data_IF_358642887645
#
_entry.id   IF_358642887645
#
_cell.length_a   1.000
_cell.length_b   1.000
_cell.length_c   1.000
_cell.angle_alpha   90.00
_cell.angle_beta   90.00
_cell.angle_gamma   90.00
#
_symmetry.space_group_name_H-M   'P 1'
#
loop_
_entity.id
_entity.type
_entity.pdbx_description
1 polymer ?
#
# COMPACT_ATOMS: atom_id res chain seq x y z
N UNK A 1 -31.43 0.71 15.13
CA UNK A 1 -31.12 0.20 16.71
C UNK A 1 -30.28 0.52 17.52
N UNK A 2 -30.49 0.95 18.44
CA UNK A 2 -29.63 1.91 19.52
C UNK A 2 -28.40 1.14 19.90
N UNK A 3 -27.52 1.96 19.77
CA UNK A 3 -25.81 1.57 20.73
C UNK A 3 -26.10 0.76 21.24
N UNK A 4 -26.76 1.00 23.08
CA UNK A 4 -26.99 0.60 23.89
C UNK A 4 -27.75 -1.00 23.61
N UNK A 5 -28.47 -1.01 22.74
CA UNK A 5 -29.34 -1.96 22.37
C UNK A 5 -28.13 -3.52 21.88
N UNK A 6 -27.41 -3.19 21.12
CA UNK A 6 -26.57 -3.73 20.46
C UNK A 6 -25.30 -4.31 21.71
N UNK A 7 -24.94 -3.57 22.44
CA UNK A 7 -23.96 -3.39 23.68
C UNK A 7 -24.76 -4.72 24.74
N UNK A 8 -25.92 -4.36 24.80
CA UNK A 8 -26.59 -5.41 25.59
C UNK A 8 -26.86 -6.73 25.34
N UNK A 9 -27.45 -7.14 24.00
CA UNK A 9 -27.37 -8.45 23.36
C UNK A 9 -25.83 -8.94 23.12
N UNK A 10 -24.68 -8.25 23.33
CA UNK A 10 -23.33 -8.70 23.45
C UNK A 10 -23.05 -9.47 24.64
N UNK A 11 -23.34 -8.66 25.58
CA UNK A 11 -23.39 -9.83 27.10
C UNK A 11 -24.04 -10.30 27.22
N UNK A 12 -25.19 -10.59 26.49
CA UNK A 12 -26.53 -11.60 26.96
C UNK A 12 -26.10 -12.54 26.28
N UNK A 13 -25.51 -12.79 25.44
CA UNK A 13 -25.21 -14.13 24.40
C UNK A 13 -23.50 -14.31 24.29
N UNK A 14 -23.02 -15.30 25.44
CA UNK A 14 -21.51 -15.43 25.99
C UNK A 14 -21.00 -15.67 24.61
N UNK A 15 -21.47 -16.55 23.85
CA UNK A 15 -21.02 -17.99 22.30
C UNK A 15 -21.16 -16.90 21.44
N UNK A 16 -21.19 -15.78 21.03
CA UNK A 16 -21.15 -15.18 19.57
C UNK A 16 -19.92 -14.37 19.80
N UNK A 17 -19.36 -14.28 18.86
CA UNK A 17 -17.98 -13.46 18.79
C UNK A 17 -18.37 -11.97 17.86
N UNK A 18 -17.95 -10.91 18.41
CA UNK A 18 -18.63 -10.05 17.27
C UNK A 18 -17.09 -9.41 17.05
N UNK A 19 -16.89 -9.46 15.87
CA UNK A 19 -15.93 -8.77 15.17
C UNK A 19 -16.45 -7.31 14.91
N UNK A 20 -15.18 -6.28 15.31
CA UNK A 20 -15.91 -4.67 14.80
C UNK A 20 -14.62 -4.85 13.44
N UNK A 21 -15.18 -4.08 12.18
CA UNK A 21 -14.55 -3.96 11.29
C UNK A 21 -14.60 -1.90 11.35
N UNK A 22 -13.42 -1.61 11.71
CA UNK A 22 -12.60 -0.30 11.56
C UNK A 22 -12.04 0.08 10.49
N UNK A 23 -13.26 0.49 9.98
CA UNK A 23 -12.62 1.11 8.72
C UNK A 23 -11.88 2.42 8.39
N UNK A 24 -10.77 2.51 8.39
CA UNK A 24 -9.83 3.81 8.43
C UNK A 24 -9.99 4.63 7.67
N UNK A 25 -10.66 6.29 7.61
CA UNK A 25 -10.83 6.97 6.71
C UNK A 25 -12.20 7.34 7.01
N UNK A 26 -12.59 8.14 7.84
CA UNK A 26 -14.05 9.56 8.25
C UNK A 26 -15.14 8.63 9.39
N UNK A 27 -15.78 9.35 9.29
CA UNK A 27 -16.91 8.38 10.22
C UNK A 27 -17.04 7.10 10.22
N UNK A 28 -16.72 6.28 11.35
CA UNK A 28 -16.70 5.04 11.64
C UNK A 28 -17.60 4.18 11.71
N UNK A 29 -18.19 3.42 10.42
CA UNK A 29 -19.41 2.60 10.69
C UNK A 29 -18.80 1.37 11.36
N UNK A 30 -19.70 1.07 12.58
CA UNK A 30 -19.15 -0.02 13.25
C UNK A 30 -20.65 -0.98 12.82
N UNK A 31 -19.88 -1.36 11.95
CA UNK A 31 -20.43 -2.87 11.31
C UNK A 31 -20.07 -4.12 12.04
N UNK A 32 -20.94 -4.45 12.94
CA UNK A 32 -21.29 -6.02 13.67
C UNK A 32 -21.46 -7.17 12.48
N UNK A 33 -20.51 -7.97 13.01
CA UNK A 33 -20.72 -9.23 12.09
C UNK A 33 -20.67 -10.56 12.84
N UNK A 34 -21.85 -11.01 13.25
CA UNK A 34 -21.79 -12.31 14.25
C UNK A 34 -21.55 -13.90 13.64
N UNK A 35 -20.77 -14.37 13.94
CA UNK A 35 -20.14 -15.84 13.57
C UNK A 35 -19.93 -16.53 14.67
N UNK A 36 -20.59 -18.00 14.43
CA UNK A 36 -20.28 -18.49 15.05
C UNK A 36 -18.95 -19.52 14.92
N UNK A 37 -18.17 -19.59 14.26
CA UNK A 37 -17.00 -19.71 14.16
C UNK A 37 -15.99 -19.01 14.32
N UNK A 38 -14.48 -19.55 15.04
CA UNK A 38 -13.28 -18.64 14.74
C UNK A 38 -13.06 -18.35 13.48
N UNK A 39 -12.43 -16.96 13.64
CA UNK A 39 -12.27 -16.01 12.49
C UNK A 39 -10.80 -15.14 12.51
N UNK A 40 -10.01 -15.75 12.25
CA UNK A 40 -8.50 -15.04 12.00
C UNK A 40 -8.31 -14.15 11.42
N UNK A 41 -8.18 -13.06 12.13
CA UNK A 41 -7.85 -11.50 10.91
C UNK A 41 -6.02 -11.40 10.96
N UNK A 42 -5.56 -11.66 10.00
CA UNK A 42 -3.97 -11.18 9.38
C UNK A 42 -4.43 -10.03 8.21
N UNK A 43 -3.09 -9.49 9.26
CA UNK A 43 -2.96 -7.76 8.57
C UNK A 43 -1.87 -7.67 8.55
N UNK A 44 -1.60 -6.56 7.38
CA UNK A 44 0.08 -6.27 6.96
C UNK A 44 0.34 -5.42 7.72
N UNK A 45 1.62 -5.53 8.70
CA UNK A 45 2.37 -4.61 9.72
C UNK A 45 2.38 -3.35 8.90
N UNK A 46 2.14 -2.06 8.46
CA UNK A 46 2.60 -0.88 7.82
C UNK A 46 2.67 -1.83 6.21
N UNK A 47 1.96 -2.43 5.46
CA UNK A 47 1.75 -2.58 4.47
C UNK A 47 2.72 -1.47 3.43
N UNK A 48 2.19 -0.36 3.18
CA UNK A 48 2.98 0.33 2.11
C UNK A 48 4.84 0.32 2.46
N UNK A 49 4.64 0.82 3.36
CA UNK A 49 6.10 1.37 3.56
C UNK A 49 7.08 -0.20 3.89
N UNK A 50 6.35 -1.48 4.40
CA UNK A 50 6.83 -2.82 3.66
C UNK A 50 7.49 -2.89 2.32
N UNK A 51 6.44 -2.63 1.52
CA UNK A 51 5.85 -2.79 0.16
C UNK A 51 7.24 -2.12 -0.53
N UNK A 52 7.58 -0.90 -0.17
CA UNK A 52 8.69 -0.31 -0.72
C UNK A 52 9.60 -0.39 -0.24
N UNK A 53 9.71 -0.52 0.58
CA UNK A 53 11.48 -0.98 1.27
C UNK A 53 11.27 -2.61 0.53
N UNK A 54 10.30 -3.80 0.56
CA UNK A 54 11.02 -4.70 -0.12
C UNK A 54 11.20 -4.84 -1.42
N UNK A 55 10.51 -4.02 -2.62
CA UNK A 55 11.04 -3.74 -3.85
C UNK A 55 11.75 -3.03 -3.64
N UNK A 56 12.34 -2.35 -3.14
CA UNK A 56 13.08 -1.05 -3.12
C UNK A 56 12.75 0.14 -3.99
N UNK A 57 11.40 0.21 -3.90
CA UNK A 57 10.88 1.72 -4.62
C UNK A 57 11.05 2.97 -4.41
N UNK A 58 11.89 3.49 -5.30
CA UNK A 58 12.40 4.90 -4.82
C UNK A 58 12.52 5.77 -6.64
N UNK A 59 12.76 7.00 -6.31
CA UNK A 59 12.76 7.71 -7.54
C UNK A 59 14.35 7.51 -7.55
N UNK A 60 15.12 6.91 -7.00
CA UNK A 60 16.78 6.67 -7.35
C UNK A 60 16.77 4.96 -7.94
N UNK A 61 15.89 4.14 -7.45
CA UNK A 61 15.96 2.70 -8.01
C UNK A 61 15.26 2.71 -9.45
N UNK A 62 14.66 3.57 -9.40
CA UNK A 62 13.78 3.73 -10.66
C UNK A 62 14.37 3.57 -12.22
N UNK A 63 14.29 2.36 -12.82
CA UNK A 63 15.29 2.82 -14.26
C UNK A 63 14.25 3.21 -15.24
N UNK A 64 13.11 2.76 -15.35
CA UNK A 64 12.05 3.33 -16.50
C UNK A 64 10.33 2.95 -16.34
N UNK A 65 9.83 3.68 -16.73
CA UNK A 65 8.47 3.38 -16.70
C UNK A 65 7.61 3.08 -18.67
N UNK A 66 6.74 2.42 -18.53
CA UNK A 66 6.00 2.33 -19.78
C UNK A 66 4.83 2.00 -19.38
N UNK A 67 3.62 3.43 -20.37
CA UNK A 67 2.32 3.03 -20.02
C UNK A 67 1.65 2.85 -21.38
N UNK A 68 0.93 2.14 -21.25
CA UNK A 68 -0.07 1.29 -22.37
C UNK A 68 -1.54 1.72 -22.70
N UNK A 69 -1.89 1.68 -23.36
CA UNK A 69 -3.42 1.87 -23.45
C UNK A 69 -4.14 0.41 -23.32
N UNK A 70 -5.73 0.33 -23.21
CA UNK A 70 -6.22 -0.72 -23.37
C UNK A 70 -6.49 -1.81 -24.33
N UNK A 71 -5.96 -1.72 -25.40
CA UNK A 71 -5.53 -2.32 -26.42
C UNK A 71 -4.42 -2.91 -26.36
N UNK A 72 -3.08 -2.44 -25.50
CA UNK A 72 -1.78 -2.78 -24.89
C UNK A 72 -0.87 -2.05 -25.65
N UNK A 73 -1.04 -0.87 -26.62
CA UNK A 73 -0.59 -0.42 -27.37
C UNK A 73 0.52 0.69 -26.29
N UNK A 74 1.85 0.90 -26.33
CA UNK A 74 2.62 2.11 -25.66
C UNK A 74 2.00 3.20 -26.18
N UNK A 75 2.18 3.98 -25.23
CA UNK A 75 1.40 5.06 -25.35
C UNK A 75 2.36 5.75 -25.12
N UNK A 76 3.43 6.15 -23.83
CA UNK A 76 4.67 6.76 -22.84
C UNK A 76 5.19 6.00 -22.74
N UNK A 77 6.94 6.30 -22.72
CA UNK A 77 7.94 5.62 -22.02
C UNK A 77 8.94 6.95 -21.51
N UNK A 78 9.09 6.51 -20.24
CA UNK A 78 10.31 7.59 -19.21
C UNK A 78 11.26 6.47 -19.12
N UNK A 79 12.58 7.65 -18.69
CA UNK A 79 13.82 6.41 -18.37
C UNK A 79 14.84 7.32 -19.13
N UNK A 80 16.08 6.64 -18.70
CA UNK A 80 18.15 7.68 -19.28
C UNK A 80 17.86 6.52 -20.16
N UNK A 81 17.79 7.01 -21.85
CA UNK A 81 18.24 6.10 -23.02
C UNK A 81 19.69 6.69 -23.38
N UNK A 82 20.20 5.15 -23.83
CA UNK A 82 21.45 6.23 -24.89
C UNK A 82 21.33 6.86 -26.49
N UNK A 83 22.28 6.75 -26.91
CA UNK A 83 22.23 7.25 -28.48
C UNK A 83 22.03 6.42 -29.46
N UNK A 84 21.58 4.76 -28.61
CA UNK A 84 20.75 3.87 -29.30
C UNK A 84 19.24 3.58 -29.24
N UNK A 85 19.13 4.26 -28.12
CA UNK A 85 17.53 4.70 -28.08
C UNK A 85 17.11 3.55 -26.67
N UNK A 86 18.43 2.29 -26.02
CA UNK A 86 18.88 1.35 -25.02
C UNK A 86 18.23 2.19 -23.47
N UNK A 87 17.88 2.12 -22.33
CA UNK A 87 17.74 2.23 -21.27
C UNK A 87 19.27 2.03 -20.93
N UNK A 88 19.82 3.14 -20.30
CA UNK A 88 21.28 3.54 -19.91
C UNK A 88 21.74 2.11 -18.19
N UNK A 89 20.45 1.88 -17.38
CA UNK A 89 20.37 1.61 -16.07
C UNK A 89 19.71 0.31 -16.14
N UNK A 90 19.02 -0.40 -17.44
CA UNK A 90 18.30 -1.40 -17.30
C UNK A 90 19.51 -3.11 -17.61
N UNK A 91 19.57 -3.77 -17.45
CA UNK A 91 19.96 -5.04 -17.61
C UNK A 91 21.54 -5.11 -17.13
N UNK A 92 21.83 -4.88 -16.50
CA UNK A 92 23.51 -4.37 -15.89
C UNK A 92 24.01 -5.73 -14.94
N UNK A 93 24.68 -6.15 -15.02
CA UNK A 93 24.69 -7.72 -14.82
C UNK A 93 24.98 -8.19 -13.00
N UNK A 94 25.26 -6.53 -12.22
CA UNK A 94 25.23 -6.53 -11.02
C UNK A 94 23.87 -6.60 -10.36
N UNK A 95 23.06 -6.15 -10.60
CA UNK A 95 21.71 -5.42 -10.54
C UNK A 95 20.64 -6.73 -10.89
N UNK A 96 19.44 -6.68 -9.97
CA UNK A 96 18.36 -7.43 -10.41
C UNK A 96 17.26 -6.21 -10.63
N UNK A 97 15.79 -7.05 -11.19
CA UNK A 97 14.80 -5.62 -11.71
C UNK A 97 14.21 -6.33 -10.91
N UNK A 98 12.90 -5.59 -10.39
CA UNK A 98 11.82 -5.99 -10.60
C UNK A 98 10.55 -4.92 -11.09
N UNK A 99 9.85 -5.64 -11.82
CA UNK A 99 8.99 -4.72 -12.78
C UNK A 99 7.23 -4.87 -12.18
N UNK A 100 6.86 -3.34 -11.64
CA UNK A 100 5.68 -3.42 -10.79
C UNK A 100 4.57 -2.75 -12.27
N UNK A 101 3.51 -3.80 -12.29
CA UNK A 101 2.80 -3.26 -13.02
C UNK A 101 1.05 -2.77 -12.16
N UNK A 102 0.70 -2.07 -12.90
CA UNK A 102 -0.70 -1.28 -12.10
C UNK A 102 -1.52 -0.68 -13.48
N UNK A 103 -3.07 -0.96 -12.90
CA UNK A 103 -3.85 0.16 -13.66
C UNK A 103 -4.29 1.19 -13.43
N UNK A 104 -4.05 2.13 -14.94
CA UNK A 104 -4.51 3.28 -14.76
C UNK A 104 -5.61 4.10 -14.55
N UNK A 105 -6.16 5.05 -13.59
CA UNK A 105 -7.63 5.37 -13.86
C UNK A 105 -7.81 6.68 -13.95
N UNK A 106 -8.47 7.50 -14.54
CA UNK A 106 -9.06 8.56 -14.51
C UNK A 106 -10.59 8.76 -14.13
N UNK A 107 -10.78 9.71 -13.12
CA UNK A 107 -12.01 10.04 -13.01
C UNK A 107 -13.06 10.85 -14.20
N UNK A 108 -13.90 10.58 -14.15
CA UNK A 108 -14.64 10.85 -15.54
C UNK A 108 -15.93 11.44 -15.25
N UNK A 109 -16.27 12.58 -15.18
CA UNK A 109 -17.79 12.97 -14.78
C UNK A 109 -18.54 12.76 -16.08
N UNK A 110 -19.81 11.97 -16.22
CA UNK A 110 -20.63 11.60 -17.24
C UNK A 110 -21.79 12.59 -17.20
N UNK A 111 -21.64 13.09 -18.47
CA UNK A 111 -22.66 14.20 -18.93
C UNK A 111 -23.74 14.21 -17.85
N UNK A 112 -24.23 15.44 -17.63
CA UNK A 112 -24.88 15.93 -16.37
C UNK A 112 -24.80 15.67 -14.93
N UNK A 113 -23.88 14.36 -14.72
CA UNK A 113 -24.02 13.51 -13.45
C UNK A 113 -22.92 14.60 -12.44
N UNK A 114 -23.48 15.21 -10.99
CA UNK A 114 -22.47 15.21 -10.03
C UNK A 114 -21.12 14.25 -9.24
N UNK A 115 -21.62 13.12 -9.97
CA UNK A 115 -20.64 12.15 -9.48
C UNK A 115 -19.46 11.14 -10.71
N UNK A 116 -18.24 11.74 -10.14
CA UNK A 116 -17.18 11.43 -10.84
C UNK A 116 -17.20 10.00 -11.05
N UNK A 117 -16.71 8.96 -12.13
CA UNK A 117 -16.37 7.82 -12.09
C UNK A 117 -15.00 7.05 -12.40
N UNK A 118 -14.87 6.04 -11.68
CA UNK A 118 -13.41 5.85 -11.76
C UNK A 118 -13.39 5.33 -13.40
N UNK A 119 -12.76 5.53 -14.61
CA UNK A 119 -12.30 4.52 -15.43
C UNK A 119 -11.18 3.94 -15.66
N UNK A 120 -11.21 3.19 -16.01
CA UNK A 120 -9.56 2.15 -15.84
C UNK A 120 -9.03 2.64 -17.76
N UNK A 121 -8.45 3.07 -17.93
CA UNK A 121 -7.35 3.97 -19.30
C UNK A 121 -6.35 3.57 -19.73
N UNK A 122 -5.93 2.35 -18.79
CA UNK A 122 -4.64 1.24 -19.21
C UNK A 122 -4.36 0.64 -18.23
N UNK A 123 -3.04 0.44 -18.45
CA UNK A 123 -1.95 -0.43 -17.57
C UNK A 123 -0.32 0.76 -17.54
N UNK A 124 0.29 0.64 -16.64
CA UNK A 124 1.98 1.03 -16.33
C UNK A 124 2.41 -0.14 -15.49
N UNK A 125 3.61 0.07 -16.45
CA UNK A 125 4.81 -0.72 -15.35
C UNK A 125 5.83 0.06 -15.51
N UNK A 126 6.21 -0.01 -14.22
CA UNK A 126 8.06 0.73 -13.73
C UNK A 126 8.63 -0.26 -12.58
N UNK A 127 10.13 -0.04 -13.94
CA UNK A 127 11.22 -0.90 -13.39
C UNK A 127 11.72 -0.58 -12.62
N UNK A 128 11.86 -0.91 -11.17
CA UNK A 128 13.12 -0.68 -10.17
C UNK A 128 14.61 -1.26 -10.00
N UNK A 129 15.29 -1.47 -9.96
CA UNK A 129 16.64 -1.50 -9.34
C UNK A 129 16.70 -1.99 -7.73
N UNK A 130 17.13 -3.49 -7.70
CA UNK A 130 17.08 -4.09 -6.78
C UNK A 130 19.00 -3.87 -6.41
N UNK A 131 19.51 -3.00 -5.45
CA UNK A 131 20.80 -2.80 -4.93
C UNK A 131 21.58 -3.99 -5.12
N UNK A 132 22.93 -4.16 -5.52
CA UNK A 132 23.58 -5.01 -4.50
C UNK A 132 23.69 -5.25 -3.17
N UNK A 133 24.56 -6.24 -2.78
CA UNK A 133 24.62 -6.60 -1.39
C UNK A 133 23.64 -6.06 -0.32
N UNK A 134 21.85 -6.40 -0.83
CA UNK A 134 20.74 -5.54 -0.05
C UNK A 134 20.69 -4.08 0.03
N UNK A 135 21.84 -3.68 -0.15
CA UNK A 135 21.56 -1.89 -0.34
C UNK A 135 20.08 -1.23 -0.24
N UNK A 136 19.61 -0.50 0.28
CA UNK A 136 18.48 0.19 -0.14
C UNK A 136 18.64 1.43 -0.67
N UNK A 137 17.53 2.14 -1.70
CA UNK A 137 17.76 2.86 -1.86
C UNK A 137 16.95 4.41 -1.16
N UNK A 138 16.79 5.67 -1.22
CA UNK A 138 16.84 6.47 -0.40
C UNK A 138 15.61 6.56 0.03
N UNK A 139 14.17 6.37 -0.46
CA UNK A 139 13.23 6.05 0.47
C UNK A 139 13.22 4.65 0.67
N UNK A 140 13.41 3.87 0.83
CA UNK A 140 13.28 2.38 1.67
C UNK A 140 14.41 2.69 2.60
N UNK A 141 15.65 3.35 2.73
CA UNK A 141 15.67 3.55 3.73
C UNK A 141 15.55 4.18 4.84
N UNK A 142 15.25 5.43 4.43
CA UNK A 142 14.23 6.55 5.53
C UNK A 142 13.40 5.95 6.35
N UNK A 143 12.41 5.26 5.15
CA UNK A 143 11.45 4.33 5.94
C UNK A 143 12.11 3.00 6.87
N UNK A 144 12.90 2.36 6.28
CA UNK A 144 13.28 1.13 7.36
C UNK A 144 13.74 2.48 8.69
N UNK A 145 14.49 3.42 8.52
CA UNK A 145 14.69 3.97 10.12
C UNK A 145 13.74 4.51 10.91
N UNK A 146 12.57 5.08 9.91
CA UNK A 146 11.45 5.50 10.76
C UNK A 146 10.71 4.61 11.27
N UNK A 147 10.44 3.24 10.92
CA UNK A 147 9.65 2.16 11.56
C UNK A 147 10.60 1.94 12.87
N UNK A 148 12.14 1.91 12.31
CA UNK A 148 13.14 1.70 13.43
C UNK A 148 12.72 2.45 14.77
N UNK A 149 13.09 3.86 14.29
CA UNK A 149 12.50 4.91 15.61
C UNK A 149 11.27 4.66 16.19
N UNK A 150 9.60 4.24 15.42
CA UNK A 150 8.65 4.12 15.83
C UNK A 150 8.65 2.90 16.41
N UNK A 151 8.89 2.04 16.22
CA UNK A 151 9.10 0.81 17.48
C UNK A 151 9.66 0.91 18.73
N UNK A 152 10.57 1.43 18.55
CA UNK A 152 11.73 1.97 19.75
C UNK A 152 11.10 2.86 20.42
N UNK A 153 10.35 3.98 20.34
CA UNK A 153 9.41 5.01 20.63
C UNK A 153 8.07 4.10 21.97
N UNK A 154 7.53 3.40 20.74
CA UNK A 154 6.61 2.95 21.31
C UNK A 154 7.07 1.64 22.57
N UNK A 155 7.80 1.16 22.35
CA UNK A 155 8.56 0.15 23.54
C UNK A 155 9.05 0.99 24.78
N UNK A 156 9.40 2.15 25.00
CA UNK A 156 9.93 3.44 25.88
C UNK A 156 8.08 3.56 26.11
N UNK A 157 7.71 4.44 25.43
CA UNK A 157 5.79 4.19 25.82
C UNK A 157 5.20 3.44 26.63
N UNK A 158 5.77 2.06 26.62
CA UNK A 158 4.77 1.21 27.40
C UNK A 158 5.49 0.97 28.86
N UNK A 159 6.89 1.34 29.07
CA UNK A 159 7.25 1.60 30.40
C UNK A 159 7.31 3.06 31.24
N UNK A 160 6.64 4.07 30.35
CA UNK A 160 6.51 5.21 31.27
C UNK A 160 5.16 4.58 32.52
N UNK A 161 5.48 4.36 33.89
CA UNK A 161 4.35 4.82 34.80
C UNK A 161 4.46 6.05 34.83
N UNK A 162 3.42 6.53 35.09
CA UNK A 162 3.05 7.90 35.53
C UNK A 162 2.36 7.60 36.99
N UNK A 163 3.69 8.35 37.88
CA UNK A 163 3.31 8.43 39.40
C UNK A 163 2.87 10.04 39.95
N UNK A 164 1.44 9.64 39.81
CA UNK A 164 0.47 10.82 40.42
C UNK A 164 1.23 10.93 41.77
#
# INVERSE_FOLDING_TARGET
MNEDQITKDYYANKNTTKFYLDLCGGDSIHVGIYLDDYVTVLDYSSLYPSCMISENISHDSKVWTKEYDLEGNEISRTGVRDFSGDYVYDNLDEYKYVDIEYDRYKWISPDGKKKEEKVKIGTKICRFAQFPNNKKAIMPAILQNLLAARKATRVKAKYKTITL
#
